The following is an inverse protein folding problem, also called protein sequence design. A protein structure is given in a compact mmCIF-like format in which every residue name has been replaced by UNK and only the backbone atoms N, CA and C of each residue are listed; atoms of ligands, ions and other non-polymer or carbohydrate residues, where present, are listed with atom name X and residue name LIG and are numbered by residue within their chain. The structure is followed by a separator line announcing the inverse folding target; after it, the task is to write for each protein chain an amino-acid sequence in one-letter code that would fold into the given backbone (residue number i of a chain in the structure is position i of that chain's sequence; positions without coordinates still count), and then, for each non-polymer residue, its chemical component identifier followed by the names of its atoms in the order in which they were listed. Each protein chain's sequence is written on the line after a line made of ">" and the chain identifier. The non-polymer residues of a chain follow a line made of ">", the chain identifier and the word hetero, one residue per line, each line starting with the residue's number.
data_IF_815891176270
#
_entry.id   IF_815891176270
#
_cell.length_a   1.000
_cell.length_b   1.000
_cell.length_c   1.000
_cell.angle_alpha   90.00
_cell.angle_beta   90.00
_cell.angle_gamma   90.00
#
_symmetry.space_group_name_H-M   'P 1'
#
loop_
_entity.id
_entity.type
_entity.pdbx_description
1 polymer ?
#
# COMPACT_ATOMS: atom_id res chain seq x y z
N UNK A 1 -16.83 -12.41 9.83
CA UNK A 1 -17.17 -12.55 8.45
C UNK A 1 -16.24 -13.55 7.50
N UNK A 2 -16.70 -14.33 6.97
CA UNK A 2 -15.52 -15.46 6.42
C UNK A 2 -15.04 -14.75 4.73
N UNK A 3 -14.03 -14.08 4.54
CA UNK A 3 -13.86 -13.38 3.00
C UNK A 3 -13.31 -14.81 2.62
N UNK A 4 -14.26 -14.58 1.27
CA UNK A 4 -14.24 -15.90 -0.05
C UNK A 4 -12.99 -15.48 -0.29
N UNK A 5 -11.85 -15.89 -0.47
CA UNK A 5 -10.58 -15.93 -1.49
C UNK A 5 -10.53 -16.19 -2.87
N UNK A 6 -10.88 -16.87 -3.47
CA UNK A 6 -11.44 -17.68 -4.86
C UNK A 6 -11.54 -16.86 -5.78
N UNK A 7 -11.33 -15.31 -5.48
CA UNK A 7 -11.72 -14.05 -6.73
C UNK A 7 -10.24 -13.12 -6.82
N UNK A 8 -9.21 -13.46 -5.88
CA UNK A 8 -8.16 -12.67 -6.12
C UNK A 8 -7.46 -12.45 -7.36
N UNK A 9 -8.01 -11.19 -7.78
CA UNK A 9 -7.33 -10.49 -9.15
C UNK A 9 -5.78 -10.46 -8.79
N UNK A 10 -5.09 -10.36 -9.79
CA UNK A 10 -3.56 -10.12 -9.78
C UNK A 10 -4.21 -8.43 -10.26
N UNK A 11 -3.30 -7.21 -10.15
CA UNK A 11 -3.44 -6.30 -10.33
C UNK A 11 -1.92 -5.79 -10.54
N UNK A 12 -1.78 -5.51 -12.16
CA UNK A 12 -0.56 -5.33 -13.02
C UNK A 12 0.02 -4.88 -11.48
N UNK A 13 1.55 -4.89 -12.03
CA UNK A 13 2.94 -4.66 -11.04
C UNK A 13 2.92 -3.28 -11.45
N UNK A 14 2.75 -2.06 -10.69
CA UNK A 14 3.38 -0.73 -10.43
C UNK A 14 5.02 -0.64 -9.67
N UNK A 15 5.70 -0.55 -10.43
CA UNK A 15 6.85 -0.13 -9.66
C UNK A 15 7.02 0.75 -8.26
N UNK A 16 7.34 0.34 -7.32
CA UNK A 16 7.34 0.94 -6.15
C UNK A 16 7.99 2.34 -6.43
N UNK A 17 7.34 3.37 -6.26
CA UNK A 17 7.78 4.79 -6.74
C UNK A 17 8.16 5.77 -5.45
N UNK A 18 9.48 6.39 -5.33
CA UNK A 18 9.36 7.31 -5.03
C UNK A 18 8.48 8.18 -5.13
N UNK A 19 7.94 9.11 -4.21
CA UNK A 19 7.39 10.13 -4.88
C UNK A 19 7.77 11.45 -3.84
N UNK A 20 7.84 12.63 -4.13
CA UNK A 20 7.95 13.99 -3.83
C UNK A 20 7.01 14.95 -3.23
N UNK A 21 7.14 15.79 -2.66
CA UNK A 21 5.70 17.02 -2.76
C UNK A 21 5.22 17.62 -3.82
N UNK A 22 5.89 17.79 -4.79
CA UNK A 22 5.92 18.17 -5.97
C UNK A 22 5.62 16.96 -6.87
N UNK A 23 5.64 15.68 -6.96
CA UNK A 23 5.14 14.65 -7.44
C UNK A 23 3.46 14.73 -7.47
N UNK A 24 2.65 15.26 -6.38
CA UNK A 24 1.35 14.87 -6.03
C UNK A 24 1.03 16.52 -6.65
N UNK A 25 1.57 17.34 -6.95
CA UNK A 25 0.81 18.62 -7.11
C UNK A 25 0.36 18.82 -8.60
N UNK A 26 1.31 17.86 -9.83
CA UNK A 26 0.73 17.67 -10.95
C UNK A 26 -0.51 16.57 -11.40
N UNK A 27 -0.53 15.51 -10.18
CA UNK A 27 -1.94 15.34 -10.29
C UNK A 27 -2.41 15.13 -9.27
N UNK A 28 -4.01 15.73 -8.75
CA UNK A 28 -4.56 16.17 -7.85
C UNK A 28 -4.57 15.25 -6.39
N UNK A 29 -3.67 15.90 -5.70
CA UNK A 29 -2.79 14.65 -4.68
C UNK A 29 -3.53 14.15 -4.30
N UNK A 30 -2.82 13.72 -3.04
CA UNK A 30 -3.34 12.25 -1.78
C UNK A 30 -4.52 12.59 -1.05
N UNK A 31 -5.39 13.59 -1.45
CA UNK A 31 -6.37 13.93 -0.95
C UNK A 31 -7.17 13.15 -2.19
N UNK A 32 -6.72 12.90 -3.10
CA UNK A 32 -8.16 12.19 -4.57
C UNK A 32 -7.97 10.39 -3.89
N UNK A 33 -7.00 10.22 -2.93
CA UNK A 33 -7.03 8.89 -2.90
C UNK A 33 -7.47 8.17 -1.39
N UNK A 34 -8.71 8.71 -1.06
CA UNK A 34 -10.02 8.37 0.03
C UNK A 34 -10.05 7.13 0.35
N UNK A 35 -10.28 5.88 -0.64
CA UNK A 35 -10.45 5.08 -0.64
C UNK A 35 -10.11 3.78 0.88
N UNK A 36 -11.05 3.54 1.38
CA UNK A 36 -10.47 2.67 2.50
C UNK A 36 -10.03 1.47 2.52
N UNK A 37 -8.76 0.75 2.76
CA UNK A 37 -7.82 -0.05 2.04
C UNK A 37 -7.36 -0.86 3.39
N UNK A 38 -6.75 -1.77 3.63
CA UNK A 38 -5.80 -2.17 4.18
C UNK A 38 -4.80 -3.32 3.82
N UNK A 39 -3.71 -3.73 4.40
CA UNK A 39 -3.57 -5.25 3.93
C UNK A 39 -3.12 -6.27 4.85
N UNK A 40 -4.23 -7.42 4.49
CA UNK A 40 -4.14 -8.39 5.15
C UNK A 40 -2.75 -9.33 5.03
N UNK A 41 -2.35 -9.67 4.07
CA UNK A 41 -0.82 -10.91 4.19
C UNK A 41 -0.10 -9.99 3.43
N UNK A 42 1.75 -10.09 3.02
CA UNK A 42 2.78 -9.64 3.16
C UNK A 42 3.73 -10.48 2.29
N UNK A 43 4.60 -10.51 1.62
CA UNK A 43 5.69 -11.04 1.91
C UNK A 43 6.49 -10.59 0.58
N UNK A 44 7.92 -10.37 0.87
CA UNK A 44 9.07 -9.99 0.39
C UNK A 44 10.04 -10.91 -0.29
N UNK A 45 10.38 -10.71 -1.61
CA UNK A 45 11.24 -11.91 -2.25
C UNK A 45 12.51 -10.79 -2.50
N UNK A 46 13.35 -11.31 -0.98
CA UNK A 46 14.90 -10.47 -1.37
C UNK A 46 15.71 -10.64 -2.70
N UNK A 47 15.54 -12.08 -3.48
CA UNK A 47 16.44 -12.44 -4.44
C UNK A 47 15.70 -11.90 -6.05
N UNK A 48 14.19 -11.63 -5.45
CA UNK A 48 13.74 -10.72 -6.85
C UNK A 48 13.34 -9.16 -6.85
N UNK A 49 13.73 -8.64 -5.57
CA UNK A 49 13.10 -7.32 -5.27
C UNK A 49 11.80 -7.11 -4.70
N UNK A 50 11.02 -7.66 -4.90
CA UNK A 50 9.58 -7.50 -5.10
C UNK A 50 8.62 -7.61 -3.72
N UNK A 51 7.68 -6.85 -3.26
CA UNK A 51 7.02 -6.68 -1.82
C UNK A 51 5.63 -7.32 -3.09
N UNK A 52 4.78 -8.45 -2.04
CA UNK A 52 3.43 -8.67 -2.69
C UNK A 52 2.70 -8.72 -1.79
N UNK A 53 1.40 -8.05 -1.71
CA UNK A 53 0.69 -7.83 -0.79
C UNK A 53 -1.01 -8.49 -0.98
N UNK A 54 -1.49 -9.07 -0.15
CA UNK A 54 -2.80 -9.29 -0.35
C UNK A 54 -3.42 -7.83 0.35
N UNK A 55 -4.24 -7.47 -0.31
CA UNK A 55 -4.91 -5.92 -0.37
C UNK A 55 -6.05 -6.18 -0.14
N UNK A 56 -7.19 -5.60 0.69
CA UNK A 56 -8.88 -6.17 1.05
C UNK A 56 -9.29 -4.09 0.87
N UNK A 57 -9.91 -4.26 0.14
CA UNK A 57 -10.87 -2.86 -0.34
C UNK A 57 -12.24 -3.31 -0.13
N UNK A 58 -12.76 -2.10 0.42
CA UNK A 58 -14.34 -1.72 0.01
C UNK A 58 -14.64 -1.73 -1.72
N UNK A 59 -15.75 -2.62 -2.38
CA UNK A 59 -16.06 -2.21 -4.00
C UNK A 59 -17.77 -2.74 -3.65
N UNK A 60 -18.74 -2.04 -4.63
CA UNK A 60 -19.82 -2.39 -5.14
C UNK A 60 -19.74 -3.01 -6.43
N UNK A 61 -18.63 -2.56 -7.53
CA UNK A 61 -19.19 -2.87 -8.34
C UNK A 61 -18.05 -3.01 -9.21
N UNK A 62 -17.49 -3.99 -9.84
CA UNK A 62 -15.79 -4.61 -10.51
C UNK A 62 -15.87 -3.80 -11.77
N UNK A 63 -16.72 -2.58 -12.50
CA UNK A 63 -16.69 -1.35 -13.53
C UNK A 63 -15.85 -0.19 -13.25
N UNK A 64 -15.92 -0.17 -11.94
CA UNK A 64 -15.17 1.14 -11.21
C UNK A 64 -14.03 0.57 -11.08
N UNK A 65 -12.82 1.59 -11.21
CA UNK A 65 -11.35 1.20 -11.38
C UNK A 65 -10.58 1.56 -10.31
N UNK A 66 -10.54 0.71 -9.58
CA UNK A 66 -9.87 0.85 -8.31
C UNK A 66 -8.05 0.67 -8.56
N UNK A 67 -7.53 2.06 -7.74
CA UNK A 67 -5.92 2.09 -8.33
C UNK A 67 -5.41 1.77 -6.85
N UNK A 68 -4.57 1.21 -6.89
CA UNK A 68 -3.24 1.17 -5.36
C UNK A 68 -2.20 1.61 -5.95
N UNK A 69 -1.74 2.48 -4.97
CA UNK A 69 -0.57 3.15 -4.60
C UNK A 69 0.77 2.56 -3.85
N UNK A 70 1.39 2.07 -3.59
CA UNK A 70 2.48 1.80 -2.89
C UNK A 70 3.19 2.71 -2.94
N UNK A 71 3.85 3.43 -1.94
CA UNK A 71 4.58 4.49 -1.84
C UNK A 71 5.98 4.72 -0.75
N UNK A 72 6.94 5.19 -0.97
CA UNK A 72 7.81 5.61 0.24
C UNK A 72 8.05 7.21 -0.44
N UNK A 73 8.02 7.05 1.24
CA UNK A 73 8.07 8.80 1.62
C UNK A 73 7.03 10.03 0.76
N UNK A 74 6.24 9.97 1.56
CA UNK A 74 5.54 11.15 0.37
C UNK A 74 5.20 12.27 0.47
N UNK A 75 6.17 12.96 1.26
CA UNK A 75 6.56 14.32 1.97
C UNK A 75 6.19 14.74 3.41
N UNK A 76 5.84 15.74 3.54
CA UNK A 76 5.74 15.75 5.26
C UNK A 76 3.82 15.89 5.41
N UNK A 77 2.98 15.28 4.61
CA UNK A 77 1.65 15.36 4.08
C UNK A 77 1.26 14.14 4.24
N UNK A 78 0.30 13.35 5.31
CA UNK A 78 0.32 12.25 5.61
C UNK A 78 0.08 11.24 7.23
N UNK A 79 0.81 10.39 6.79
CA UNK A 79 0.82 9.26 7.89
C UNK A 79 2.38 9.38 8.32
N UNK A 80 3.50 10.49 7.94
CA UNK A 80 4.88 10.86 9.04
C UNK A 80 4.95 10.61 9.96
N UNK A 81 3.76 11.73 10.66
CA UNK A 81 3.55 11.84 11.85
C UNK A 81 3.41 10.84 12.78
N UNK A 82 3.16 9.34 12.12
CA UNK A 82 3.06 7.96 12.91
C UNK A 82 4.10 7.47 12.72
N UNK A 83 5.21 7.84 11.66
CA UNK A 83 6.68 6.85 11.80
C UNK A 83 7.21 7.00 13.07
N UNK A 84 7.71 5.47 13.10
CA UNK A 84 8.60 5.32 14.53
C UNK A 84 10.18 5.25 13.90
N UNK A 85 11.13 5.65 14.53
CA UNK A 85 12.68 5.00 14.43
C UNK A 85 12.71 3.67 15.26
N UNK A 86 12.00 2.57 14.02
CA UNK A 86 11.93 1.33 15.11
C UNK A 86 12.70 0.40 14.31
N UNK A 87 13.43 0.32 13.15
CA UNK A 87 13.95 0.18 12.51
C UNK A 87 13.82 -0.81 11.27
N UNK A 88 12.46 -0.51 10.79
CA UNK A 88 11.30 -0.44 9.41
C UNK A 88 11.07 0.36 8.82
N UNK A 89 11.09 0.00 7.26
CA UNK A 89 11.00 0.64 6.16
C UNK A 89 9.56 1.00 6.24
N UNK A 90 9.34 2.14 6.52
CA UNK A 90 7.57 2.80 6.61
C UNK A 90 7.46 3.10 4.90
N UNK A 91 6.25 2.48 4.42
CA UNK A 91 5.44 2.67 3.37
C UNK A 91 4.13 2.93 3.12
N UNK A 92 3.60 3.52 2.48
CA UNK A 92 2.09 4.24 2.60
C UNK A 92 1.59 3.36 1.40
N UNK A 93 -0.13 3.18 1.78
CA UNK A 93 -0.37 2.26 0.36
C UNK A 93 -1.58 2.93 0.64
N UNK A 94 -2.06 3.79 -0.49
CA UNK A 94 -2.96 4.39 -1.20
C UNK A 94 -4.36 3.89 -1.81
N UNK A 95 -5.38 3.99 -1.80
CA UNK A 95 -6.44 3.46 -2.47
C UNK A 95 -7.09 4.94 -2.92
N UNK A 96 -7.41 4.77 -4.50
CA UNK A 96 -8.01 5.24 -5.03
C UNK A 96 -9.39 4.75 -5.58
N UNK A 97 -10.81 4.74 -4.81
CA UNK A 97 -11.93 4.00 -5.27
C UNK A 97 -13.09 4.23 -6.75
N UNK A 98 -12.20 5.17 -7.40
CA UNK A 98 -12.89 5.60 -8.67
C UNK A 98 -14.43 6.00 -8.38
N UNK A 99 -14.62 6.73 -6.74
CA UNK A 99 -16.27 7.06 -7.02
C UNK A 99 -17.18 5.81 -6.61
N UNK A 100 -16.40 4.71 -6.46
CA UNK A 100 -17.26 3.24 -5.85
C UNK A 100 -17.82 3.28 -4.70
N UNK A 101 -19.12 3.12 -4.66
CA UNK A 101 -19.74 2.75 -3.18
C UNK A 101 -19.09 1.83 -2.48
N UNK A 102 -19.40 2.01 -0.69
CA UNK A 102 -18.93 0.67 -0.20
C UNK A 102 -20.10 -0.30 -0.21
N UNK A 103 -19.95 -1.51 -0.74
CA UNK A 103 -20.85 -2.73 -0.32
C UNK A 103 -20.34 -3.87 0.24
N UNK A 104 -19.52 -4.47 -0.65
CA UNK A 104 -18.75 -5.58 0.14
C UNK A 104 -17.10 -5.65 0.05
N UNK A 105 -16.25 -6.69 0.90
CA UNK A 105 -14.74 -6.46 0.53
C UNK A 105 -14.78 -7.39 -0.34
N UNK A 106 -13.44 -6.65 -1.04
CA UNK A 106 -12.84 -7.62 -1.96
C UNK A 106 -11.18 -7.76 -1.58
N UNK A 107 -10.37 -9.06 -2.01
CA UNK A 107 -9.03 -9.06 -1.32
C UNK A 107 -8.46 -9.04 -3.28
N UNK A 108 -7.58 -8.46 -3.29
CA UNK A 108 -6.93 -8.43 -4.55
C UNK A 108 -5.08 -8.79 -4.64
N UNK A 109 -4.56 -9.60 -4.99
CA UNK A 109 -2.63 -9.73 -4.87
C UNK A 109 -2.25 -8.62 -5.72
N UNK A 110 -1.31 -7.54 -5.29
CA UNK A 110 -0.63 -6.79 -5.76
C UNK A 110 0.86 -7.32 -5.42
N UNK A 111 1.86 -6.84 -6.39
CA UNK A 111 3.27 -7.36 -6.37
C UNK A 111 4.19 -5.55 -7.07
N UNK A 112 4.44 -5.07 -6.18
CA UNK A 112 5.49 -3.93 -6.18
C UNK A 112 7.68 -4.21 -6.01
N UNK A 113 7.75 -3.60 -7.22
CA UNK A 113 9.30 -3.90 -7.29
C UNK A 113 9.86 -2.52 -6.33
N UNK A 114 10.80 -3.18 -5.78
CA UNK A 114 11.63 -2.30 -4.75
C UNK A 114 13.00 -2.27 -5.65
N UNK A 115 13.34 -0.63 -6.23
CA UNK A 115 14.43 -0.07 -6.96
C UNK A 115 15.17 0.84 -5.52
N UNK A 116 15.67 -0.60 -5.08
CA UNK A 116 16.60 0.58 -3.93
C UNK A 116 17.43 1.78 -4.13
N UNK A 117 17.70 2.03 -5.14
CA UNK A 117 18.47 2.70 -6.06
C UNK A 117 17.62 3.55 -6.33
N UNK A 118 16.32 3.49 -6.70
CA UNK A 118 15.51 4.73 -7.01
C UNK A 118 14.84 5.30 -5.62
N UNK A 119 14.76 4.55 -4.89
CA UNK A 119 14.44 4.96 -3.11
C UNK A 119 15.08 5.48 -3.05
N UNK A 120 16.38 5.02 -2.47
CA UNK A 120 17.93 5.55 -2.08
C UNK A 120 17.72 5.09 -0.52
N UNK A 121 17.30 3.53 -0.67
CA UNK A 121 17.26 2.70 0.49
C UNK A 121 18.34 1.54 0.25
N UNK A 122 18.59 0.91 1.20
CA UNK A 122 19.05 -0.34 1.26
C UNK A 122 18.54 -1.10 2.18
N UNK A 123 18.15 -1.98 1.41
CA UNK A 123 16.40 -3.34 2.19
C UNK A 123 17.36 -3.77 3.42
N UNK A 124 18.41 -4.00 3.09
CA UNK A 124 19.19 -5.04 4.66
C UNK A 124 19.69 -4.11 5.80
N UNK A 125 19.13 -2.85 5.49
CA UNK A 125 19.61 -1.86 6.49
C UNK A 125 18.14 -1.89 7.52
N UNK A 126 16.95 -2.36 6.96
CA UNK A 126 16.01 -2.69 7.74
C UNK A 126 15.63 -4.04 8.35
N UNK A 127 14.95 -4.38 9.50
CA UNK A 127 14.38 -5.48 9.83
C UNK A 127 13.66 -6.21 9.17
N UNK A 128 12.52 -5.06 8.62
CA UNK A 128 11.09 -5.31 7.89
C UNK A 128 10.64 -3.95 7.33
N UNK A 129 9.55 -4.27 6.66
CA UNK A 129 8.41 -3.53 5.92
C UNK A 129 7.68 -2.80 7.06
N UNK A 130 6.52 -1.73 7.55
CA UNK A 130 5.24 -1.50 7.86
C UNK A 130 4.96 -0.78 6.65
N UNK A 131 3.63 -1.36 6.41
CA UNK A 131 2.78 -0.19 5.85
C UNK A 131 1.44 -0.02 6.31
N UNK A 132 1.72 1.58 6.38
CA UNK A 132 0.45 2.10 6.88
C UNK A 132 -1.00 2.76 5.72
N UNK A 133 -1.81 2.43 6.01
CA UNK A 133 -3.52 2.58 4.79
C UNK A 133 -4.33 3.40 5.76
N UNK A 134 -4.93 3.71 5.38
CA UNK A 134 -6.73 4.69 5.57
C UNK A 134 -7.11 3.50 6.89
N UNK A 135 -7.44 2.40 6.39
CA UNK A 135 -8.17 1.23 6.89
C UNK A 135 -9.46 0.82 6.16
N UNK A 136 -10.32 0.01 6.95
CA UNK A 136 -11.89 -0.29 6.53
C UNK A 136 -12.82 -0.13 7.83
N UNK A 137 -12.31 -0.39 8.63
CA UNK A 137 -13.30 -0.53 9.86
C UNK A 137 -12.98 0.84 11.01
N UNK A 138 -12.06 1.69 10.78
CA UNK A 138 -11.64 2.55 11.44
C UNK A 138 -11.88 4.03 10.97
N UNK A 139 -12.00 5.08 11.96
CA UNK A 139 -11.05 6.54 11.58
C UNK A 139 -9.47 6.32 11.84
N UNK A 140 -9.20 5.52 11.87
CA UNK A 140 -7.47 4.95 12.33
C UNK A 140 -7.00 4.72 11.86
N UNK A 141 -5.87 4.64 11.39
CA UNK A 141 -5.14 4.48 10.13
C UNK A 141 -4.41 2.40 10.49
N UNK A 142 -4.69 1.81 9.50
CA UNK A 142 -4.50 0.69 9.75
C UNK A 142 -2.96 0.42 9.39
N UNK A 143 -1.66 -0.69 9.98
CA UNK A 143 -0.12 -0.14 10.14
C UNK A 143 -0.45 -1.56 9.75
N UNK A 144 0.02 -3.00 8.67
CA UNK A 144 0.61 -4.02 8.75
C UNK A 144 1.97 -4.18 9.03
N UNK A 145 2.30 -4.89 9.96
CA UNK A 145 3.76 -5.10 9.43
C UNK A 145 4.17 -6.24 8.93
N UNK A 146 5.60 -6.92 8.35
CA UNK A 146 5.90 -7.45 7.58
C UNK A 146 7.68 -7.51 8.15
N UNK A 147 7.81 -8.72 8.73
CA UNK A 147 9.26 -9.10 9.60
C UNK A 147 9.78 -9.65 8.09
N UNK A 148 11.17 -9.28 7.36
CA UNK A 148 12.24 -10.34 7.16
C UNK A 148 12.54 -10.88 8.23
N UNK A 149 12.64 -12.29 7.76
CA UNK A 149 13.23 -13.52 7.70
C UNK A 149 14.78 -13.52 8.28
N UNK A 150 14.97 -13.12 9.54
CA UNK A 150 16.74 -13.07 9.74
C UNK A 150 17.72 -13.87 9.52
#
# INVERSE_FOLDING_TARGET
>A
RTINISQARMITSDKLSRVSETDFQGEKGLNTYRGDVKVDEGYYSPAMGYITLLIVYPINNETFQHTMRLVYNAGNEGYKAMYEDDGYLWLELYHHDGGDSESFLRGAYASYKIDERSLGVTMTDYKGLKIISKGIDSNEPHIFTLDFAQ
#
